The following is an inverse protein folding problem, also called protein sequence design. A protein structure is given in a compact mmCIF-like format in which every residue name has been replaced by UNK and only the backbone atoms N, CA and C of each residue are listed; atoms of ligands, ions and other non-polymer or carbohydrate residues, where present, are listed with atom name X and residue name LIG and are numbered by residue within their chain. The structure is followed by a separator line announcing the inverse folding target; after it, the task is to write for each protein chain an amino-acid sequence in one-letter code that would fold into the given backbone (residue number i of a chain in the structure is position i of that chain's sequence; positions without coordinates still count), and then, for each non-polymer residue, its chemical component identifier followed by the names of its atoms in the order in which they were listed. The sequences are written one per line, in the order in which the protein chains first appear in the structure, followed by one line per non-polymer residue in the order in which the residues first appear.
data_IF_736590415552
#
_entry.id   IF_736590415552
#
_cell.length_a   1.000
_cell.length_b   1.000
_cell.length_c   1.000
_cell.angle_alpha   90.00
_cell.angle_beta   90.00
_cell.angle_gamma   90.00
#
_symmetry.space_group_name_H-M   'P 1'
#
loop_
_entity.id
_entity.type
_entity.pdbx_description
1 polymer ?
#
# COMPACT_ATOMS: atom_id res chain seq x y z
N UNK A 1 -54.72 6.13 41.28
CA UNK A 1 -55.00 4.86 41.52
C UNK A 1 -53.52 4.31 41.80
N UNK A 2 -53.24 3.60 42.83
CA UNK A 2 -52.20 3.22 43.08
C UNK A 2 -52.08 1.53 42.90
N UNK A 3 -51.29 1.31 41.95
CA UNK A 3 -51.17 -0.35 41.67
C UNK A 3 -50.03 -0.94 42.21
N UNK A 4 -51.30 -1.94 43.12
CA UNK A 4 -49.87 -2.62 43.78
C UNK A 4 -50.20 -4.32 43.28
N UNK A 5 -48.50 -4.93 42.78
CA UNK A 5 -48.46 -5.78 41.95
C UNK A 5 -48.36 -6.97 43.10
N UNK A 6 -49.69 -8.11 42.78
CA UNK A 6 -49.79 -9.39 43.78
C UNK A 6 -47.55 -9.89 43.42
N UNK A 7 -47.32 -10.89 44.51
CA UNK A 7 -46.37 -12.02 44.66
C UNK A 7 -46.17 -13.01 43.13
N UNK A 8 -47.15 -13.16 42.67
CA UNK A 8 -46.89 -13.89 41.95
C UNK A 8 -46.63 -12.86 40.11
N UNK A 9 -46.97 -11.65 40.49
CA UNK A 9 -46.55 -10.92 38.99
C UNK A 9 -45.42 -10.30 39.62
N UNK A 10 -45.30 -9.75 40.36
CA UNK A 10 -43.52 -9.85 40.61
C UNK A 10 -42.13 -11.14 40.72
N UNK A 11 -42.84 -12.36 40.34
CA UNK A 11 -41.96 -13.14 40.39
C UNK A 11 -42.40 -13.47 39.01
N UNK A 12 -43.28 -13.44 37.96
CA UNK A 12 -43.15 -13.51 36.87
C UNK A 12 -42.03 -12.01 35.80
N UNK A 13 -42.37 -10.97 36.43
CA UNK A 13 -41.38 -9.85 35.90
C UNK A 13 -40.01 -9.97 36.10
N UNK A 14 -39.52 -10.61 37.59
CA UNK A 14 -38.26 -10.62 37.71
C UNK A 14 -37.88 -12.56 36.80
N UNK A 15 -38.82 -12.97 36.34
CA UNK A 15 -38.44 -14.51 35.76
C UNK A 15 -37.77 -13.69 34.47
N UNK A 16 -38.67 -12.87 33.51
CA UNK A 16 -38.74 -12.18 32.27
C UNK A 16 -37.77 -11.22 32.30
N UNK A 17 -37.12 -10.50 33.04
CA UNK A 17 -35.85 -9.61 33.35
C UNK A 17 -34.50 -10.61 33.49
N UNK A 18 -34.79 -11.59 34.23
CA UNK A 18 -33.26 -12.83 33.95
C UNK A 18 -33.14 -13.13 32.48
N UNK A 19 -34.34 -13.20 32.15
CA UNK A 19 -34.02 -13.97 30.26
C UNK A 19 -33.25 -13.21 29.78
N UNK A 20 -33.81 -11.85 29.99
CA UNK A 20 -32.80 -10.84 29.16
C UNK A 20 -31.60 -10.63 29.78
N UNK A 21 -30.90 -10.59 30.87
CA UNK A 21 -29.72 -10.90 30.98
C UNK A 21 -28.71 -12.40 30.34
N UNK A 22 -29.26 -13.04 29.72
CA UNK A 22 -28.34 -14.14 29.11
C UNK A 22 -28.71 -13.91 27.75
N UNK A 23 -28.64 -12.94 27.14
CA UNK A 23 -28.62 -12.88 25.65
C UNK A 23 -27.51 -12.26 25.36
N UNK A 24 -26.81 -12.52 25.76
CA UNK A 24 -25.09 -12.43 25.10
C UNK A 24 -23.91 -13.42 25.20
N UNK A 25 -24.18 -14.35 24.46
CA UNK A 25 -23.26 -15.02 23.92
C UNK A 25 -22.55 -14.85 23.31
N UNK A 26 -21.28 -14.05 24.01
CA UNK A 26 -19.89 -13.73 22.81
C UNK A 26 -19.04 -14.63 22.76
N UNK A 27 -19.60 -15.72 21.61
CA UNK A 27 -18.97 -16.49 20.68
C UNK A 27 -18.81 -16.33 19.52
N UNK A 28 -19.17 -15.07 18.69
CA UNK A 28 -18.87 -14.81 17.30
C UNK A 28 -17.35 -14.23 17.38
N UNK A 29 -16.63 -13.57 18.41
CA UNK A 29 -15.28 -13.01 18.19
C UNK A 29 -14.02 -13.64 17.27
N UNK A 30 -14.47 -15.13 17.36
CA UNK A 30 -13.42 -16.37 16.83
C UNK A 30 -13.73 -16.81 15.75
N UNK A 31 -14.08 -16.68 14.89
CA UNK A 31 -14.57 -16.71 13.49
C UNK A 31 -13.51 -16.18 13.06
N UNK A 32 -12.44 -16.22 12.51
CA UNK A 32 -11.40 -14.92 11.45
C UNK A 32 -11.84 -15.13 9.99
N UNK A 33 -13.41 -14.22 10.46
CA UNK A 33 -13.99 -13.35 9.47
C UNK A 33 -13.25 -12.48 9.00
N UNK A 34 -12.08 -12.51 7.83
CA UNK A 34 -11.29 -11.65 7.04
C UNK A 34 -10.38 -11.88 5.95
N UNK A 35 -10.61 -12.31 4.62
CA UNK A 35 -9.82 -12.78 3.70
C UNK A 35 -8.10 -11.43 4.00
N UNK A 36 -7.19 -11.96 3.93
CA UNK A 36 -5.66 -11.38 4.22
C UNK A 36 -5.55 -11.13 2.81
N UNK A 37 -5.45 -10.27 2.20
CA UNK A 37 -4.83 -9.76 1.42
C UNK A 37 -3.96 -9.14 1.56
N UNK A 38 -2.49 -9.60 0.36
CA UNK A 38 -1.18 -8.52 0.08
C UNK A 38 -1.54 -7.69 -0.42
N UNK A 39 -0.59 -6.83 -0.94
CA UNK A 39 -0.66 -5.35 -1.39
C UNK A 39 0.27 -4.29 -1.17
N UNK A 40 0.64 -3.78 -2.33
CA UNK A 40 1.65 -2.30 -2.30
C UNK A 40 0.99 -1.35 -1.67
N UNK A 41 1.32 -0.67 -0.20
CA UNK A 41 0.96 0.23 0.38
C UNK A 41 0.71 1.82 -0.91
N UNK A 42 1.69 2.00 -1.37
CA UNK A 42 1.50 3.04 -2.71
C UNK A 42 0.27 2.92 -3.67
N UNK A 43 -0.15 1.83 -4.03
CA UNK A 43 -1.07 2.07 -4.90
C UNK A 43 -2.44 2.18 -4.13
N UNK A 44 -2.39 2.83 -2.71
CA UNK A 44 -3.63 3.01 -2.13
C UNK A 44 -3.47 4.74 -1.51
N UNK A 45 -2.18 5.22 -2.10
CA UNK A 45 -2.38 6.62 -1.70
C UNK A 45 -3.19 7.52 -2.47
N UNK A 46 -3.86 7.46 -3.32
CA UNK A 46 -4.87 7.69 -3.63
C UNK A 46 -6.19 7.91 -3.38
N UNK A 47 -6.55 7.01 -2.60
CA UNK A 47 -7.71 6.31 -1.90
C UNK A 47 -8.09 4.97 -3.37
N UNK A 48 -7.19 4.42 -3.84
CA UNK A 48 -8.04 3.52 -4.74
C UNK A 48 -8.38 4.20 -6.05
N UNK A 49 -8.32 5.40 -6.16
CA UNK A 49 -8.69 5.79 -7.21
C UNK A 49 -7.49 5.95 -8.63
N UNK A 50 -6.23 5.26 -7.96
CA UNK A 50 -4.98 5.25 -9.56
C UNK A 50 -4.26 4.48 -8.75
N UNK A 51 -3.12 4.17 -9.59
CA UNK A 51 -2.19 3.19 -9.47
C UNK A 51 -0.91 4.27 -9.03
N UNK A 52 -1.05 5.93 -9.36
CA UNK A 52 -0.16 6.70 -9.02
C UNK A 52 0.81 6.90 -7.90
N UNK A 53 1.89 6.58 -8.07
CA UNK A 53 2.98 6.93 -7.07
C UNK A 53 3.87 8.24 -7.25
N UNK A 54 4.08 8.79 -7.06
CA UNK A 54 4.51 10.70 -7.17
C UNK A 54 5.30 10.74 -6.37
N UNK A 55 6.42 10.86 -6.92
CA UNK A 55 7.87 11.48 -6.54
C UNK A 55 8.68 12.58 -6.94
N UNK A 56 8.94 13.49 -6.35
CA UNK A 56 8.77 13.69 -4.83
C UNK A 56 7.13 14.18 -4.52
N UNK A 57 6.89 13.08 -3.18
CA UNK A 57 5.74 13.68 -1.98
C UNK A 57 5.96 13.77 -0.66
N UNK A 58 5.36 14.65 0.27
CA UNK A 58 5.54 14.60 1.37
C UNK A 58 5.83 16.26 1.67
N UNK A 59 5.93 16.59 2.81
CA UNK A 59 5.95 18.47 3.18
C UNK A 59 7.37 18.32 3.13
N UNK A 60 8.46 17.77 3.74
CA UNK A 60 9.55 17.82 4.38
C UNK A 60 10.59 16.17 4.03
N UNK A 61 11.84 16.47 4.42
CA UNK A 61 13.16 15.41 4.13
C UNK A 61 12.22 14.20 5.10
N UNK A 62 11.45 14.35 6.05
CA UNK A 62 11.21 13.43 6.98
C UNK A 62 9.87 13.05 6.57
N UNK A 63 9.33 13.51 6.18
CA UNK A 63 7.67 12.57 5.18
C UNK A 63 7.99 12.37 3.86
N UNK A 64 9.24 12.63 3.02
CA UNK A 64 9.56 12.26 1.86
C UNK A 64 9.48 10.99 1.49
N UNK A 65 8.76 10.70 0.09
CA UNK A 65 8.58 8.90 -0.22
C UNK A 65 9.88 8.67 -0.92
N UNK A 66 11.00 9.13 -0.57
CA UNK A 66 12.66 9.11 -1.33
C UNK A 66 12.87 9.63 -0.30
N UNK A 67 14.76 8.95 -0.85
CA UNK A 67 15.76 9.24 -0.25
C UNK A 67 16.87 9.92 -1.04
N UNK A 68 18.18 10.57 -1.15
CA UNK A 68 18.92 11.04 -2.08
C UNK A 68 20.62 10.42 -1.24
N UNK A 69 20.54 9.59 -1.86
CA UNK A 69 22.22 8.98 -1.22
C UNK A 69 23.11 9.08 -1.88
N UNK A 70 23.75 11.02 -1.98
CA UNK A 70 24.69 10.91 -2.40
C UNK A 70 26.01 10.08 -2.69
N UNK A 71 26.18 9.43 -1.31
CA UNK A 71 27.53 8.71 -1.24
C UNK A 71 27.42 7.73 -1.76
N UNK A 72 25.89 7.31 -1.76
CA UNK A 72 26.38 5.48 -2.84
C UNK A 72 25.59 5.84 -4.37
N UNK A 73 25.54 7.53 -4.53
CA UNK A 73 25.19 7.62 -6.22
C UNK A 73 23.31 7.06 -6.47
N UNK A 74 22.53 7.12 -5.31
CA UNK A 74 21.21 6.82 -5.24
C UNK A 74 20.19 7.84 -4.80
N UNK A 75 19.18 7.10 -5.43
CA UNK A 75 17.86 7.82 -5.36
C UNK A 75 16.92 6.46 -4.75
N UNK A 76 16.73 6.43 -3.22
CA UNK A 76 16.01 5.33 -3.24
C UNK A 76 14.63 5.80 -2.79
N UNK A 77 13.44 5.07 -3.77
CA UNK A 77 11.75 5.21 -3.52
C UNK A 77 11.42 4.40 -2.69
N UNK A 78 11.19 4.82 -1.73
CA UNK A 78 10.36 3.91 -0.97
C UNK A 78 9.03 3.38 -1.51
N UNK A 79 9.09 1.71 -0.77
CA UNK A 79 8.11 1.20 -1.64
C UNK A 79 7.66 -0.32 -0.20
N UNK A 80 6.67 -0.52 0.03
CA UNK A 80 6.78 -1.99 0.71
C UNK A 80 5.69 -2.47 0.23
N UNK A 81 5.20 -3.81 0.80
CA UNK A 81 4.08 -5.11 0.93
C UNK A 81 3.69 -4.92 2.23
N UNK A 82 2.14 -4.82 2.09
CA UNK A 82 1.74 -4.89 3.33
C UNK A 82 0.65 -5.86 3.32
N UNK A 83 0.07 -6.75 4.49
CA UNK A 83 -1.15 -7.51 4.41
C UNK A 83 -2.08 -6.52 5.09
N UNK A 84 -3.65 -7.07 4.28
CA UNK A 84 -4.76 -6.66 5.28
C UNK A 84 -5.51 -7.42 5.83
N UNK A 85 -6.39 -6.44 7.13
CA UNK A 85 -6.83 -8.11 8.01
C UNK A 85 -6.18 -8.21 9.06
N UNK A 86 -6.87 -8.72 10.12
CA UNK A 86 -5.81 -9.42 11.38
C UNK A 86 -4.52 -9.39 11.20
N UNK A 87 -3.43 -8.88 12.04
CA UNK A 87 -2.59 -9.01 12.16
C UNK A 87 -1.92 -10.47 11.67
N UNK A 88 -0.74 -10.46 10.28
CA UNK A 88 -0.26 -11.66 10.26
C UNK A 88 0.69 -12.71 10.97
N UNK A 89 -0.51 -14.07 10.98
CA UNK A 89 0.17 -14.85 12.53
C UNK A 89 1.38 -15.70 11.85
N UNK A 90 1.48 -15.67 10.10
CA UNK A 90 2.41 -16.77 9.47
C UNK A 90 3.09 -14.90 8.65
N UNK A 91 4.41 -15.09 8.55
CA UNK A 91 5.24 -14.91 7.93
C UNK A 91 5.27 -15.02 6.04
N UNK A 92 5.24 -14.07 5.48
CA UNK A 92 4.84 -14.15 3.93
C UNK A 92 5.92 -13.82 2.85
N UNK A 93 6.19 -14.02 1.78
CA UNK A 93 6.91 -13.67 0.50
C UNK A 93 6.60 -13.37 -0.64
N UNK A 94 6.79 -12.26 -1.59
CA UNK A 94 6.42 -12.36 -2.22
C UNK A 94 7.44 -12.26 -3.79
N UNK A 95 7.08 -12.01 -4.96
CA UNK A 95 8.06 -11.81 -5.64
C UNK A 95 7.91 -10.07 -6.63
N UNK A 96 8.87 -9.53 -6.55
CA UNK A 96 8.39 -8.49 -7.17
C UNK A 96 9.08 -8.24 -8.57
N UNK A 97 8.97 -7.57 -9.03
CA UNK A 97 8.32 -7.48 -10.81
C UNK A 97 8.26 -6.22 -11.62
N UNK A 98 9.00 -5.77 -12.91
CA UNK A 98 8.25 -4.27 -13.37
C UNK A 98 7.72 -4.84 -14.23
N UNK A 99 7.19 -4.00 -15.08
CA UNK A 99 6.01 -3.47 -16.17
C UNK A 99 6.21 -2.70 -17.19
N UNK A 100 7.51 -2.85 -18.33
CA UNK A 100 7.58 -1.59 -18.78
C UNK A 100 6.21 -1.81 -19.90
N UNK A 101 5.55 -2.46 -20.42
CA UNK A 101 5.01 -2.25 -21.13
C UNK A 101 3.44 -1.24 -20.96
N UNK A 102 3.65 -1.56 -19.20
CA UNK A 102 2.77 -0.72 -18.63
C UNK A 102 2.69 0.61 -18.74
N UNK A 103 3.88 0.74 -19.14
CA UNK A 103 4.13 2.63 -19.00
C UNK A 103 4.02 2.84 -20.30
N UNK A 104 4.95 1.88 -21.26
CA UNK A 104 4.85 1.94 -22.93
C UNK A 104 2.99 3.07 -22.89
N UNK A 105 1.92 1.82 -22.76
CA UNK A 105 0.79 1.85 -23.00
C UNK A 105 -0.40 3.21 -22.10
N UNK A 106 0.83 3.61 -21.19
CA UNK A 106 -0.11 4.94 -20.04
C UNK A 106 0.75 5.74 -20.74
N UNK A 107 2.13 6.10 -21.37
CA UNK A 107 2.32 7.27 -21.83
C UNK A 107 1.64 7.28 -24.08
N UNK A 108 1.49 6.27 -24.23
CA UNK A 108 0.95 6.14 -25.54
C UNK A 108 -0.89 6.84 -25.53
N UNK A 109 -1.37 6.26 -24.66
CA UNK A 109 -2.51 6.93 -24.32
C UNK A 109 -2.53 8.75 -23.65
N UNK A 110 -1.89 9.03 -23.04
CA UNK A 110 -1.45 10.09 -22.55
C UNK A 110 -2.17 9.95 -20.92
N UNK A 111 -2.38 9.04 -20.57
CA UNK A 111 -2.76 8.79 -19.09
C UNK A 111 -2.02 9.16 -17.90
N UNK A 112 -0.72 9.18 -18.32
CA UNK A 112 0.28 9.41 -17.59
C UNK A 112 1.16 10.64 -17.07
N UNK A 113 0.17 11.34 -18.02
CA UNK A 113 0.49 12.93 -17.88
C UNK A 113 -0.46 13.62 -16.66
N UNK A 114 0.08 13.36 -15.77
CA UNK A 114 -0.83 13.70 -14.05
C UNK A 114 0.05 14.86 -13.30
N UNK A 115 -0.73 15.81 -12.73
CA UNK A 115 -0.23 16.51 -11.94
C UNK A 115 0.53 16.49 -10.58
N UNK A 116 1.68 17.25 -10.42
CA UNK A 116 1.43 18.65 -10.43
C UNK A 116 2.88 18.21 -11.88
N UNK A 117 3.02 19.22 -12.70
CA UNK A 117 3.51 19.08 -14.13
C UNK A 117 2.97 18.06 -14.88
N UNK A 118 1.89 18.05 -15.12
CA UNK A 118 1.39 17.74 -15.86
C UNK A 118 2.20 17.73 -17.81
N UNK A 119 2.15 18.97 -17.96
CA UNK A 119 2.69 19.53 -19.48
C UNK A 119 4.42 18.64 -19.53
N UNK A 120 4.84 18.24 -18.31
CA UNK A 120 6.43 17.96 -18.53
C UNK A 120 6.38 16.19 -19.44
N UNK A 121 7.27 16.20 -20.36
CA UNK A 121 7.36 14.83 -20.70
C UNK A 121 7.40 13.79 -20.06
N UNK A 122 6.99 12.65 -20.10
CA UNK A 122 7.17 11.64 -19.15
C UNK A 122 7.97 10.56 -20.04
N UNK A 123 9.19 9.67 -20.03
CA UNK A 123 9.55 8.56 -20.43
C UNK A 123 9.56 7.73 -19.42
N UNK A 124 10.15 6.14 -19.91
CA UNK A 124 10.07 5.23 -19.24
C UNK A 124 11.66 5.15 -18.80
N UNK A 125 11.43 4.76 -17.15
CA UNK A 125 12.93 4.55 -16.57
C UNK A 125 13.20 3.22 -17.13
N UNK A 126 14.85 3.39 -17.69
CA UNK A 126 15.33 2.16 -18.13
C UNK A 126 15.55 1.19 -17.20
N UNK A 127 16.15 -0.70 -17.22
CA UNK A 127 16.20 -1.26 -16.56
C UNK A 127 17.69 -1.06 -16.04
N UNK A 128 18.33 -0.69 -16.64
CA UNK A 128 19.98 -0.24 -16.41
C UNK A 128 19.70 0.96 -15.47
N UNK A 129 18.60 1.86 -15.04
CA UNK A 129 18.84 3.13 -14.66
C UNK A 129 18.79 2.48 -12.88
N UNK A 130 18.38 1.19 -12.35
CA UNK A 130 17.98 1.11 -10.86
C UNK A 130 17.91 -0.33 -10.88
N UNK A 131 17.74 -0.76 -9.22
CA UNK A 131 17.74 -2.23 -8.96
C UNK A 131 16.82 -2.28 -7.98
N UNK A 132 16.10 -3.53 -7.90
CA UNK A 132 15.14 -3.97 -7.19
C UNK A 132 15.33 -5.11 -6.28
N UNK A 133 14.96 -5.30 -5.01
CA UNK A 133 14.75 -6.82 -4.80
C UNK A 133 13.99 -7.55 -5.55
N UNK A 134 14.50 -8.97 -5.78
CA UNK A 134 13.85 -10.29 -6.92
C UNK A 134 12.61 -10.54 -6.01
N UNK A 135 12.93 -10.29 -4.56
CA UNK A 135 11.50 -10.73 -3.54
C UNK A 135 11.76 -10.43 -1.96
N UNK A 136 10.67 -9.91 -1.19
CA UNK A 136 10.52 -9.45 0.29
C UNK A 136 9.71 -10.62 0.61
N UNK A 137 10.34 -10.60 1.86
CA UNK A 137 9.79 -11.16 3.00
C UNK A 137 9.52 -10.32 4.08
N UNK A 138 7.91 -10.83 4.49
CA UNK A 138 7.49 -10.11 6.01
C UNK A 138 7.22 -11.70 6.87
N UNK A 139 8.37 -11.32 8.04
CA UNK A 139 8.60 -12.34 8.77
C UNK A 139 7.18 -12.37 9.75
N UNK A 140 7.00 -13.93 10.47
CA UNK A 140 5.91 -13.79 11.00
C UNK A 140 6.06 -12.79 12.40
N UNK A 141 4.58 -12.32 12.71
CA UNK A 141 4.32 -11.28 13.82
C UNK A 141 3.92 -10.00 12.80
N UNK A 142 4.73 -10.04 11.89
CA UNK A 142 4.70 -8.23 11.03
C UNK A 142 3.86 -8.42 9.88
N UNK A 143 3.19 -7.52 9.68
CA UNK A 143 2.14 -7.53 8.72
C UNK A 143 2.65 -6.75 7.47
N UNK A 144 3.96 -6.07 7.80
CA UNK A 144 5.09 -5.39 6.14
C UNK A 144 5.95 -5.71 6.45
N UNK A 145 6.65 -5.67 5.08
CA UNK A 145 8.13 -5.17 5.22
C UNK A 145 8.31 -3.47 3.92
N UNK A 146 9.12 -3.33 4.29
CA UNK A 146 10.00 -2.12 3.22
C UNK A 146 11.06 -2.60 1.99
N UNK A 147 11.11 -1.60 1.13
CA UNK A 147 12.46 -2.05 0.43
C UNK A 147 12.66 -1.07 -0.51
N UNK A 148 13.74 -0.70 -0.86
CA UNK A 148 13.51 0.56 -2.21
C UNK A 148 13.96 0.07 -3.76
N UNK A 149 13.35 1.16 -4.43
CA UNK A 149 13.66 1.11 -5.72
C UNK A 149 15.02 2.04 -5.76
N UNK A 150 15.96 1.55 -5.84
CA UNK A 150 17.45 2.46 -6.04
C UNK A 150 18.04 2.49 -7.52
N UNK A 151 17.76 3.96 -7.48
CA UNK A 151 18.18 4.02 -8.76
C UNK A 151 19.26 5.30 -9.18
N UNK A 152 20.06 4.90 -10.22
CA UNK A 152 21.42 5.41 -9.99
C UNK A 152 20.95 6.87 -10.37
N UNK A 153 21.77 8.12 -8.97
CA UNK A 153 21.80 9.63 -9.27
C UNK A 153 22.14 9.89 -10.57
N UNK A 154 23.21 9.06 -11.48
CA UNK A 154 23.63 10.13 -12.20
C UNK A 154 22.91 9.87 -13.83
N UNK A 155 22.67 9.20 -13.61
CA UNK A 155 21.74 8.46 -14.65
C UNK A 155 20.53 9.29 -14.40
N UNK A 156 19.54 9.32 -13.77
CA UNK A 156 18.22 9.87 -13.45
C UNK A 156 18.68 11.34 -13.60
N UNK A 157 19.67 12.31 -12.97
CA UNK A 157 19.89 13.20 -13.76
C UNK A 157 20.18 13.53 -15.31
N UNK A 158 20.02 12.84 -16.31
CA UNK A 158 20.37 13.36 -17.47
C UNK A 158 18.62 13.02 -17.98
N UNK A 159 18.00 13.00 -16.89
CA UNK A 159 16.03 13.43 -17.60
C UNK A 159 15.77 14.30 -17.24
N UNK A 160 16.56 15.80 -16.76
CA UNK A 160 16.41 16.88 -16.11
C UNK A 160 15.18 17.55 -16.73
N UNK A 161 14.22 18.13 -16.69
CA UNK A 161 12.92 18.61 -17.20
C UNK A 161 12.22 17.73 -18.20
N UNK A 162 12.45 16.92 -17.71
CA UNK A 162 11.24 15.24 -18.18
C UNK A 162 10.82 14.50 -16.50
N UNK A 163 9.35 14.08 -16.54
CA UNK A 163 9.53 13.03 -15.69
C UNK A 163 9.67 11.42 -16.33
N UNK A 164 10.13 10.83 -15.23
CA UNK A 164 10.31 9.36 -15.59
C UNK A 164 9.62 8.06 -14.67
N UNK A 165 9.04 7.33 -15.47
CA UNK A 165 8.11 6.52 -14.84
C UNK A 165 8.33 4.66 -14.63
N UNK A 166 8.28 4.29 -14.19
CA UNK A 166 8.06 2.75 -13.86
C UNK A 166 6.84 1.97 -12.60
N UNK A 167 6.68 0.88 -13.76
CA UNK A 167 5.73 -0.05 -12.82
C UNK A 167 6.17 -0.87 -12.29
N UNK A 168 5.82 -1.00 -11.19
CA UNK A 168 6.57 -2.32 -10.07
C UNK A 168 5.14 -2.99 -9.89
N UNK A 169 5.49 -4.44 -9.38
CA UNK A 169 3.92 -5.00 -9.33
C UNK A 169 4.90 -6.03 -8.21
N UNK A 170 3.89 -6.61 -7.32
CA UNK A 170 4.37 -8.05 -5.94
C UNK A 170 3.70 -8.74 -7.11
N UNK A 171 4.03 -10.24 -6.66
CA UNK A 171 3.27 -11.43 -7.23
C UNK A 171 3.49 -12.82 -5.87
N UNK A 172 3.01 -13.76 -6.32
CA UNK A 172 3.22 -15.02 -5.60
C UNK A 172 3.34 -15.22 -4.28
N UNK A 173 2.12 -14.37 -3.44
CA UNK A 173 2.51 -14.50 -2.20
C UNK A 173 2.03 -16.08 -1.50
N UNK A 174 3.11 -16.61 -0.21
CA UNK A 174 2.93 -17.78 -0.05
C UNK A 174 2.07 -18.23 0.61
N UNK A 175 1.58 -17.42 1.21
CA UNK A 175 0.49 -17.59 3.25
C UNK A 175 -1.12 -16.99 2.83
N UNK A 176 -0.97 -15.87 1.71
CA UNK A 176 -1.77 -14.77 1.43
C UNK A 176 -2.47 -15.01 0.00
N UNK A 177 -3.52 -14.16 0.26
CA UNK A 177 -4.28 -13.81 -1.55
C UNK A 177 -3.78 -12.50 -1.82
N UNK A 178 -3.18 -12.43 -2.98
CA UNK A 178 -2.74 -11.17 -3.59
C UNK A 178 -4.52 -10.51 -3.70
N UNK A 179 -4.14 -8.94 -3.44
CA UNK A 179 -5.08 -7.83 -3.75
C UNK A 179 -4.67 -7.52 -5.69
N UNK A 180 -5.55 -8.17 -6.54
CA UNK A 180 -4.77 -7.88 -7.77
C UNK A 180 -5.44 -6.56 -8.31
N UNK A 181 -5.95 -5.59 -7.60
CA UNK A 181 -6.40 -4.45 -7.86
C UNK A 181 -5.08 -3.20 -7.51
N UNK A 182 -4.34 -3.61 -6.08
CA UNK A 182 -3.64 -2.85 -5.61
C UNK A 182 -2.18 -3.63 -5.52
N UNK A 183 -1.72 -4.71 -6.31
CA UNK A 183 -0.78 -5.82 -6.65
C UNK A 183 0.38 -4.53 -7.31
N UNK A 184 0.30 -3.56 -8.12
CA UNK A 184 1.01 -3.21 -8.77
C UNK A 184 0.95 -1.67 -8.16
N UNK A 185 2.37 -1.30 -8.86
CA UNK A 185 2.11 0.79 -8.51
C UNK A 185 2.81 1.41 -9.53
N UNK A 186 2.28 2.40 -10.68
CA UNK A 186 3.00 3.72 -11.08
C UNK A 186 3.75 4.47 -10.75
N UNK A 187 4.88 4.25 -10.40
CA UNK A 187 5.90 5.07 -10.07
C UNK A 187 6.36 6.27 -10.76
N UNK A 188 5.99 7.73 -10.59
CA UNK A 188 6.39 9.17 -11.57
C UNK A 188 7.17 9.82 -10.93
N UNK A 189 7.96 10.52 -11.47
CA UNK A 189 9.60 11.01 -10.76
C UNK A 189 9.54 11.99 -11.48
N UNK A 190 9.09 12.88 -11.14
CA UNK A 190 9.29 14.71 -11.15
C UNK A 190 11.01 15.20 -10.53
N UNK A 191 12.14 14.80 -12.20
CA UNK A 191 13.38 14.75 -11.65
C UNK A 191 13.85 16.61 -11.14
N UNK A 192 13.18 17.16 -11.80
CA UNK A 192 13.76 18.82 -11.49
C UNK A 192 13.19 19.24 -9.91
N UNK A 193 11.99 18.37 -9.84
CA UNK A 193 11.30 18.19 -8.43
C UNK A 193 12.30 17.73 -7.15
N UNK A 194 12.97 16.93 -7.97
CA UNK A 194 13.73 15.95 -6.39
C UNK A 194 15.13 17.21 -6.20
N UNK A 195 15.24 17.76 -7.02
CA UNK A 195 16.16 19.56 -6.70
C UNK A 195 17.68 18.63 -6.52
N UNK A 196 17.94 17.62 -7.48
CA UNK A 196 19.37 16.38 -7.39
C UNK A 196 20.29 17.61 -7.86
N UNK A 197 20.90 17.92 -6.71
CA UNK A 197 22.39 18.76 -6.65
C UNK A 197 23.54 17.53 -7.17
#
# INVERSE_FOLDING_TARGET
MKFKPSVKQLTFFAALLAIYLMGCDKKDSNTAFGFNYVYMPQATVSGGTNLNYLVPSGLDTNTYNYKIDAKNNKVNVYLGVSCSGKVATAGYTVSVTTRSDTIATLISSGAINVAPNATKAVVLLPNIAYTLPATVTVPAGEYRADFNLAIDLTMLKTYAGKKVALCVMVSNPTNYMLNNTANKVVIIIDVDALKLT
#
